data_IF_034087494218
#
_entry.id   IF_034087494218
#
_cell.length_a   1.000
_cell.length_b   1.000
_cell.length_c   1.000
_cell.angle_alpha   90.00
_cell.angle_beta   90.00
_cell.angle_gamma   90.00
#
_symmetry.space_group_name_H-M   'P 1'
#
loop_
_entity.id
_entity.type
_entity.pdbx_description
1 polymer ?
#
# COMPACT_ATOMS: atom_id res chain seq x y z
N UNK A 1 -4.62 -17.95 -21.94
CA UNK A 1 -5.25 -16.79 -21.72
C UNK A 1 -6.39 -16.30 -21.46
N UNK A 2 -7.04 -16.98 -21.71
CA UNK A 2 -8.99 -16.77 -21.06
C UNK A 2 -8.63 -17.33 -19.55
N UNK A 3 -8.23 -18.58 -19.68
CA UNK A 3 -7.75 -19.11 -18.18
C UNK A 3 -6.99 -18.58 -17.21
N UNK A 4 -5.60 -17.84 -17.66
CA UNK A 4 -5.46 -17.12 -16.45
C UNK A 4 -5.74 -15.82 -16.00
N UNK A 5 -6.29 -15.01 -16.88
CA UNK A 5 -6.64 -13.66 -16.83
C UNK A 5 -8.21 -13.93 -15.67
N UNK A 6 -9.00 -15.53 -15.52
CA UNK A 6 -9.94 -15.99 -14.85
C UNK A 6 -9.63 -16.49 -13.12
N UNK A 7 -8.11 -16.75 -13.37
CA UNK A 7 -7.14 -16.95 -12.25
C UNK A 7 -6.78 -15.77 -11.07
N UNK A 8 -6.56 -14.86 -12.04
CA UNK A 8 -6.00 -13.68 -11.59
C UNK A 8 -6.94 -12.78 -10.72
N UNK A 9 -8.33 -12.53 -11.73
CA UNK A 9 -9.24 -12.11 -10.96
C UNK A 9 -9.76 -12.74 -9.73
N UNK A 10 -9.75 -13.64 -9.54
CA UNK A 10 -9.87 -14.85 -7.88
C UNK A 10 -9.21 -13.85 -6.91
N UNK A 11 -7.97 -13.20 -7.15
CA UNK A 11 -6.73 -12.90 -6.34
C UNK A 11 -6.71 -11.63 -6.22
N UNK A 12 -7.27 -11.16 -7.08
CA UNK A 12 -6.99 -9.43 -7.03
C UNK A 12 -8.82 -9.29 -6.35
N UNK A 13 -9.47 -10.26 -6.49
CA UNK A 13 -11.13 -9.96 -6.21
C UNK A 13 -10.80 -9.92 -4.50
N UNK A 14 -10.40 -11.19 -4.07
CA UNK A 14 -9.86 -11.44 -2.48
C UNK A 14 -8.77 -10.26 -1.91
N UNK A 15 -7.73 -10.11 -2.59
CA UNK A 15 -7.22 -8.81 -1.77
C UNK A 15 -7.80 -7.60 -2.09
N UNK A 16 -8.51 -7.24 -2.89
CA UNK A 16 -8.93 -5.84 -3.13
C UNK A 16 -10.29 -5.81 -2.02
N UNK A 17 -10.91 -7.16 -1.66
CA UNK A 17 -11.62 -7.08 -0.29
C UNK A 17 -11.00 -7.15 1.02
N UNK A 18 -9.80 -7.99 0.98
CA UNK A 18 -8.68 -7.46 2.02
C UNK A 18 -8.37 -6.49 2.78
N UNK A 19 -8.42 -5.43 1.58
CA UNK A 19 -7.77 -4.41 1.74
C UNK A 19 -8.87 -3.28 2.24
N UNK A 20 -10.03 -3.52 1.43
CA UNK A 20 -11.31 -2.37 2.23
C UNK A 20 -11.71 -2.96 3.23
N UNK A 21 -12.03 -4.68 3.76
CA UNK A 21 -11.94 -4.58 5.18
C UNK A 21 -11.30 -3.99 5.66
N UNK A 22 -9.00 -4.02 5.90
CA UNK A 22 -8.64 -3.86 6.55
C UNK A 22 -8.78 -2.34 6.56
N UNK A 23 -9.00 -1.46 5.47
CA UNK A 23 -9.47 -0.02 6.26
C UNK A 23 -10.82 0.01 6.74
N UNK A 24 -11.75 -0.55 6.68
CA UNK A 24 -13.05 -0.32 7.71
C UNK A 24 -12.83 -0.69 8.99
N UNK A 25 -11.96 -1.56 8.91
CA UNK A 25 -12.14 -2.13 10.81
C UNK A 25 -10.89 -1.31 11.33
N UNK A 26 -9.71 -0.95 10.24
CA UNK A 26 -9.12 -0.13 11.12
C UNK A 26 -9.51 1.95 11.35
N UNK A 27 -10.47 2.10 10.13
CA UNK A 27 -11.04 2.97 10.54
C UNK A 27 -12.11 3.03 11.50
N UNK A 28 -13.26 2.13 11.66
CA UNK A 28 -14.02 1.98 12.83
C UNK A 28 -13.31 1.41 14.31
N UNK A 29 -11.73 1.22 14.16
CA UNK A 29 -11.16 0.93 15.53
C UNK A 29 -10.51 2.51 15.56
N UNK A 30 -10.27 3.03 15.03
CA UNK A 30 -9.78 4.80 15.42
C UNK A 30 -11.34 5.43 15.85
N UNK A 31 -12.63 5.37 15.59
CA UNK A 31 -13.94 6.32 15.67
C UNK A 31 -14.56 5.77 16.82
N UNK A 32 -14.32 4.65 17.03
CA UNK A 32 -15.45 3.49 18.04
C UNK A 32 -14.47 3.30 19.47
N UNK A 33 -13.31 4.76 19.85
CA UNK A 33 -12.55 3.95 20.89
C UNK A 33 -12.11 5.25 21.26
N UNK A 34 -12.13 5.68 22.40
CA UNK A 34 -11.73 6.92 22.86
C UNK A 34 -9.68 6.95 23.51
N UNK A 35 -9.18 5.98 23.57
CA UNK A 35 -7.55 5.69 23.95
C UNK A 35 -7.05 6.55 23.12
N UNK A 36 -6.25 7.71 24.05
CA UNK A 36 -5.47 8.48 23.79
C UNK A 36 -4.77 8.39 21.98
N UNK A 37 -3.74 6.90 22.25
CA UNK A 37 -3.35 6.43 21.49
C UNK A 37 -3.71 6.78 19.95
N UNK A 38 -5.00 5.96 20.13
CA UNK A 38 -5.97 5.94 18.87
C UNK A 38 -6.10 7.53 18.41
N UNK A 39 -6.57 8.12 19.17
CA UNK A 39 -6.51 9.75 18.62
C UNK A 39 -5.85 10.12 18.14
N UNK A 40 -4.25 9.97 18.81
CA UNK A 40 -3.11 10.26 17.50
C UNK A 40 -3.19 9.62 16.76
N UNK A 41 -3.35 8.48 16.15
CA UNK A 41 -3.57 7.91 15.04
C UNK A 41 -4.42 8.42 14.12
N UNK A 42 -5.80 8.77 14.92
CA UNK A 42 -6.91 9.43 13.85
C UNK A 42 -6.65 10.71 13.30
N UNK A 43 -5.56 11.13 13.89
CA UNK A 43 -5.21 12.96 13.20
C UNK A 43 -4.27 12.27 12.49
N UNK A 44 -2.39 11.95 12.65
CA UNK A 44 -1.49 11.16 11.82
C UNK A 44 -1.46 10.31 11.01
N UNK A 45 -2.62 9.46 11.42
CA UNK A 45 -2.84 8.21 10.32
C UNK A 45 -3.03 8.15 8.70
N UNK A 46 -3.08 8.96 8.15
CA UNK A 46 -3.27 9.69 7.10
C UNK A 46 -2.19 9.63 6.67
N UNK A 47 -1.08 10.32 7.42
CA UNK A 47 0.39 10.81 7.08
C UNK A 47 1.44 9.57 6.77
N UNK A 48 0.89 8.59 7.55
CA UNK A 48 1.63 6.48 7.70
C UNK A 48 2.38 6.40 5.98
N UNK A 49 3.39 5.85 5.83
CA UNK A 49 3.75 5.24 4.55
C UNK A 49 3.02 3.92 4.01
N UNK A 50 2.32 3.37 5.47
CA UNK A 50 1.42 2.33 5.24
C UNK A 50 0.38 2.00 4.50
N UNK A 51 -0.09 2.98 5.12
CA UNK A 51 -1.40 4.19 4.34
C UNK A 51 -1.76 4.26 2.91
N UNK A 52 -0.84 4.99 2.57
CA UNK A 52 -0.52 5.07 1.33
C UNK A 52 0.22 4.17 0.55
N UNK A 53 0.77 2.78 1.06
CA UNK A 53 1.25 1.93 0.26
C UNK A 53 -0.43 1.40 0.29
N UNK A 54 -1.49 0.70 1.16
CA UNK A 54 -2.44 0.38 1.23
C UNK A 54 -3.66 1.10 -0.15
N UNK A 55 -3.61 2.03 0.04
CA UNK A 55 -4.38 3.28 -0.96
C UNK A 55 -3.95 2.99 -2.48
N UNK A 56 -2.46 2.83 -2.58
CA UNK A 56 -1.97 2.49 -4.03
C UNK A 56 -2.36 1.12 -4.31
N UNK A 57 -2.19 -0.18 -3.35
CA UNK A 57 -2.78 -1.07 -3.79
C UNK A 57 -4.12 -1.73 -3.85
N UNK A 58 -5.26 -0.77 -3.68
CA UNK A 58 -6.16 -0.07 -3.85
C UNK A 58 -6.30 0.79 -5.45
N UNK A 59 -5.60 1.08 -5.69
CA UNK A 59 -5.97 1.86 -7.16
C UNK A 59 -5.42 0.77 -8.29
N UNK A 60 -4.40 0.01 -7.72
CA UNK A 60 -4.01 -0.81 -8.67
C UNK A 60 -4.74 -2.17 -9.07
N UNK A 61 -4.77 -2.89 -8.11
CA UNK A 61 -5.89 -3.91 -7.86
C UNK A 61 -7.55 -3.31 -8.53
N UNK A 62 -7.86 -2.18 -8.43
CA UNK A 62 -9.00 -1.94 -9.54
C UNK A 62 -8.83 -1.60 -11.10
N UNK A 63 -7.48 -1.12 -10.86
CA UNK A 63 -6.77 -1.11 -12.34
C UNK A 63 -7.32 -2.44 -13.16
N UNK A 64 -6.33 -3.23 -11.93
CA UNK A 64 -5.70 -4.49 -12.64
C UNK A 64 -7.48 -5.78 -12.70
N UNK A 65 -8.97 -5.69 -12.11
CA UNK A 65 -10.14 -6.03 -12.17
C UNK A 65 -10.60 -5.03 -13.66
N UNK A 66 -10.77 -3.65 -13.47
CA UNK A 66 -11.02 -3.57 -14.73
C UNK A 66 -9.72 -3.78 -16.35
N UNK A 67 -8.38 -3.84 -15.99
CA UNK A 67 -8.06 -4.38 -17.12
C UNK A 67 -8.15 -6.08 -17.71
N UNK A 68 -8.64 -6.69 -16.64
CA UNK A 68 -9.21 -7.94 -16.67
C UNK A 68 -10.57 -8.05 -17.68
N UNK A 69 -11.33 -7.17 -16.90
CA UNK A 69 -12.80 -7.01 -18.07
C UNK A 69 -12.44 -6.31 -18.80
N UNK A 70 -12.06 -5.76 -19.21
CA UNK A 70 -11.59 -5.10 -20.71
C UNK A 70 -11.02 -5.96 -21.61
N UNK A 71 -10.53 -7.13 -21.54
CA UNK A 71 -10.91 -8.27 -22.44
C UNK A 71 -11.77 -8.39 -23.53
N UNK A 72 -12.81 -7.96 -22.52
CA UNK A 72 -14.22 -8.76 -23.37
C UNK A 72 -14.81 -7.40 -23.72
N UNK A 73 -13.89 -6.48 -23.98
CA UNK A 73 -14.67 -4.94 -24.93
C UNK A 73 -14.38 -5.26 -26.40
N UNK A 74 -15.57 -4.49 -27.25
CA UNK A 74 -15.18 -4.47 -28.38
C UNK A 74 -13.36 -4.12 -29.31
N UNK A 75 -13.56 -4.60 -30.24
CA UNK A 75 -12.15 -4.09 -30.66
C UNK A 75 -12.03 -2.67 -31.13
N UNK A 76 -12.95 -1.61 -31.38
CA UNK A 76 -12.84 -0.51 -31.22
C UNK A 76 -12.51 0.30 -29.91
N UNK A 77 -12.55 -0.33 -28.78
CA UNK A 77 -12.23 0.25 -27.63
C UNK A 77 -10.65 -0.26 -27.69
N UNK A 78 -9.98 -1.10 -28.56
CA UNK A 78 -8.80 -1.20 -28.12
C UNK A 78 -7.58 0.00 -27.36
N UNK A 79 -7.68 0.79 -27.62
CA UNK A 79 -6.79 2.27 -27.36
C UNK A 79 -7.06 2.31 -26.24
N UNK A 80 -8.14 2.21 -25.46
CA UNK A 80 -8.72 2.34 -24.49
C UNK A 80 -8.07 1.28 -23.25
N UNK A 81 -8.22 0.05 -23.84
CA UNK A 81 -7.57 -1.18 -23.23
C UNK A 81 -5.85 -0.81 -23.25
N UNK A 82 -5.00 -0.40 -23.91
CA UNK A 82 -3.55 -0.26 -23.87
C UNK A 82 -3.50 0.72 -22.81
N UNK A 83 -4.43 1.95 -22.75
CA UNK A 83 -3.78 2.45 -21.45
C UNK A 83 -4.10 2.06 -20.73
N UNK A 84 -5.41 1.73 -20.39
CA UNK A 84 -5.30 0.89 -18.84
C UNK A 84 -3.94 -0.30 -18.47
N UNK A 85 -4.10 -1.04 -19.53
CA UNK A 85 -2.48 -1.85 -19.53
C UNK A 85 -1.72 -0.95 -19.19
N UNK A 86 -1.21 0.16 -19.71
CA UNK A 86 0.03 1.12 -19.85
C UNK A 86 -0.15 1.75 -17.83
N UNK A 87 -0.96 2.13 -17.60
CA UNK A 87 -1.32 2.78 -16.47
C UNK A 87 -1.42 2.06 -15.61
N UNK A 88 -1.97 0.51 -15.35
CA UNK A 88 -1.74 -1.11 -14.30
C UNK A 88 -0.33 -0.87 -14.36
N UNK A 89 0.46 -0.80 -15.26
CA UNK A 89 1.79 -1.04 -15.21
C UNK A 89 2.54 -0.34 -14.91
N UNK A 90 2.55 1.17 -15.38
CA UNK A 90 2.98 1.85 -14.50
C UNK A 90 3.09 2.10 -12.81
N UNK A 91 1.58 2.44 -12.52
CA UNK A 91 1.22 2.35 -10.92
C UNK A 91 1.76 1.17 -10.59
N UNK A 92 1.91 0.01 -10.40
CA UNK A 92 2.32 -1.40 -10.75
C UNK A 92 3.97 -0.57 -10.23
N UNK A 93 4.96 -1.01 -11.05
CA UNK A 93 6.19 -0.85 -11.40
C UNK A 93 6.42 0.07 -10.64
N UNK A 94 6.05 1.29 -10.55
CA UNK A 94 6.59 2.86 -10.35
C UNK A 94 6.41 2.69 -8.68
N UNK A 95 4.75 2.45 -8.24
CA UNK A 95 4.54 2.58 -6.68
C UNK A 95 4.52 1.43 -6.04
N UNK A 96 3.73 0.74 -6.63
CA UNK A 96 2.96 -0.38 -5.67
C UNK A 96 4.28 -1.58 -5.08
N UNK A 97 4.93 -2.22 -5.98
CA UNK A 97 5.98 -2.98 -5.73
C UNK A 97 6.67 -2.07 -5.17
N UNK A 98 7.31 -1.47 -5.21
CA UNK A 98 8.63 -0.52 -4.28
C UNK A 98 8.46 -0.08 -2.64
N UNK A 99 7.08 0.44 -3.00
CA UNK A 99 6.57 1.02 -1.85
C UNK A 99 6.25 -0.57 -0.99
N UNK A 100 5.56 -1.54 -1.37
CA UNK A 100 4.89 -2.30 -0.27
C UNK A 100 6.49 -2.84 -0.29
N UNK A 101 7.57 -3.46 -1.20
CA UNK A 101 8.77 -3.78 -0.68
C UNK A 101 9.37 -3.16 0.56
N UNK A 102 9.57 -1.77 -0.07
CA UNK A 102 9.79 -1.18 1.52
C UNK A 102 9.11 -1.25 2.77
N UNK A 103 7.86 -0.95 3.20
CA UNK A 103 7.11 -0.74 4.00
C UNK A 103 7.01 -2.58 4.45
N UNK A 104 7.07 -3.07 3.76
CA UNK A 104 7.25 -4.62 4.36
C UNK A 104 8.58 -5.14 4.79
N UNK A 105 9.14 -4.74 4.45
CA UNK A 105 10.67 -4.63 5.28
C UNK A 105 11.13 -3.64 6.03
N UNK A 106 11.18 -2.46 5.59
CA UNK A 106 10.74 -2.06 6.90
C UNK A 106 10.13 -1.99 8.38
N UNK A 107 8.63 -2.33 8.59
CA UNK A 107 8.46 -3.33 9.45
C UNK A 107 8.99 -4.34 10.09
N UNK A 108 9.36 -5.41 9.26
CA UNK A 108 9.70 -6.60 9.75
C UNK A 108 11.50 -6.51 10.36
N UNK A 109 11.81 -5.48 9.46
CA UNK A 109 13.30 -4.87 10.38
C UNK A 109 12.87 -5.09 11.70
N UNK A 110 12.09 -3.38 11.22
CA UNK A 110 12.11 -2.74 13.08
C UNK A 110 11.47 -3.41 14.28
N UNK A 111 10.28 -4.88 13.80
CA UNK A 111 9.65 -5.75 14.48
C UNK A 111 10.93 -7.14 14.86
N UNK A 112 11.65 -7.03 14.51
CA UNK A 112 13.12 -8.19 14.80
C UNK A 112 13.84 -7.77 15.32
N UNK A 113 14.18 -6.44 15.39
CA UNK A 113 15.37 -5.79 15.74
C UNK A 113 14.99 -5.24 17.03
N UNK A 114 13.71 -4.76 17.26
CA UNK A 114 13.33 -3.81 18.67
C UNK A 114 12.04 -3.48 18.48
N UNK A 115 10.77 -4.36 19.11
CA UNK A 115 9.47 -4.94 18.43
C UNK A 115 8.79 -3.38 19.87
N UNK A 116 9.70 -2.68 20.14
CA UNK A 116 9.35 -1.55 21.14
C UNK A 116 8.98 -0.34 20.18
N UNK A 117 9.75 -0.28 18.89
CA UNK A 117 9.27 0.81 18.15
C UNK A 117 8.51 0.73 17.85
N UNK A 118 7.16 -0.26 17.83
CA UNK A 118 5.95 -0.96 17.09
C UNK A 118 4.84 -0.42 18.43
N UNK A 119 4.14 0.46 18.22
CA UNK A 119 3.73 0.83 19.57
C UNK A 119 2.83 -0.35 20.02
N UNK A 120 3.04 -0.64 21.65
CA UNK A 120 2.59 -1.94 22.12
C UNK A 120 0.74 -1.57 22.03
N UNK A 121 0.76 -0.20 22.07
CA UNK A 121 -0.72 0.32 22.20
C UNK A 121 -1.13 -0.32 20.75
N UNK A 122 -0.55 -0.67 19.73
CA UNK A 122 -0.95 -1.36 18.41
C UNK A 122 -1.47 -2.93 19.19
N UNK A 123 -0.11 -3.26 19.56
CA UNK A 123 -0.47 -5.24 20.00
C UNK A 123 -1.72 -5.16 21.02
N UNK A 124 -1.87 -3.73 22.26
CA UNK A 124 -3.16 -4.23 22.85
C UNK A 124 -4.47 -3.85 22.47
N UNK A 125 -4.64 -2.88 21.32
CA UNK A 125 -5.65 -2.57 20.78
C UNK A 125 -6.21 -3.38 19.06
N UNK A 126 -5.21 -3.81 18.70
CA UNK A 126 -5.30 -4.66 17.44
C UNK A 126 -4.84 -6.35 17.52
N UNK A 127 -5.28 -7.23 16.98
CA UNK A 127 -5.01 -8.34 17.08
C UNK A 127 -3.77 -8.48 15.91
N UNK A 128 -2.86 -9.06 16.96
CA UNK A 128 -1.41 -9.62 16.34
C UNK A 128 -1.51 -9.58 14.85
N UNK A 129 -2.02 -10.65 14.42
CA UNK A 129 -2.77 -11.20 13.25
C UNK A 129 -3.26 -10.21 12.03
N UNK A 130 -3.65 -9.68 12.31
CA UNK A 130 -4.08 -8.38 11.66
C UNK A 130 -2.85 -7.42 11.80
N UNK A 131 -2.41 -7.16 12.48
CA UNK A 131 -0.85 -6.26 12.30
C UNK A 131 -0.07 -6.95 11.39
N UNK A 132 0.69 -8.09 11.72
CA UNK A 132 1.35 -8.94 10.26
C UNK A 132 0.97 -8.90 9.42
N UNK A 133 -0.48 -9.18 8.91
CA UNK A 133 -1.23 -9.51 7.53
C UNK A 133 -1.18 -7.84 7.27
N UNK A 134 -1.00 -6.91 8.20
CA UNK A 134 -1.34 -5.80 7.23
C UNK A 134 -0.11 -5.32 6.25
N UNK A 135 1.05 -5.58 6.52
CA UNK A 135 2.54 -5.31 6.58
C UNK A 135 2.97 -6.70 5.90
N UNK A 136 2.65 -7.68 5.70
CA UNK A 136 2.77 -8.76 4.86
C UNK A 136 1.94 -9.34 3.43
N UNK A 137 0.56 -9.63 3.47
CA UNK A 137 -0.32 -9.54 2.63
C UNK A 137 -0.13 -8.87 1.47
N UNK A 138 -0.08 -7.30 1.36
CA UNK A 138 0.34 -6.73 0.20
C UNK A 138 1.94 -7.44 -0.48
N UNK A 139 2.47 -7.58 0.45
CA UNK A 139 3.81 -8.25 -0.15
C UNK A 139 4.10 -9.87 -1.04
N UNK A 140 2.68 -10.31 -0.57
CA UNK A 140 2.23 -11.82 -1.35
C UNK A 140 1.57 -11.41 -2.60
N UNK A 141 0.68 -10.36 -2.27
CA UNK A 141 -0.04 -9.57 -3.38
C UNK A 141 1.26 -9.44 -4.54
N UNK A 142 1.79 -8.55 -4.32
CA UNK A 142 3.15 -8.08 -5.31
C UNK A 142 4.16 -9.17 -5.42
N UNK A 143 4.36 -10.63 -5.00
CA UNK A 143 4.89 -11.38 -5.80
C UNK A 143 4.03 -12.15 -6.52
N UNK A 144 2.85 -12.63 -6.24
CA UNK A 144 2.16 -13.30 -6.93
C UNK A 144 2.38 -12.54 -8.20
N UNK A 145 1.97 -11.32 -8.14
CA UNK A 145 1.59 -10.43 -9.79
C UNK A 145 2.95 -10.30 -10.59
N UNK A 146 4.42 -10.20 -9.75
CA UNK A 146 5.46 -10.09 -10.54
C UNK A 146 5.62 -11.57 -11.29
N UNK A 147 4.98 -12.85 -10.86
CA UNK A 147 5.45 -13.97 -11.13
C UNK A 147 4.11 -14.72 -12.60
N UNK A 148 3.14 -14.15 -12.01
CA UNK A 148 1.99 -14.14 -12.69
C UNK A 148 1.13 -13.18 -13.94
N UNK A 149 1.69 -12.21 -13.59
CA UNK A 149 0.41 -10.84 -14.56
C UNK A 149 1.89 -10.40 -15.33
N UNK A 150 1.78 -10.20 -16.26
CA UNK A 150 2.34 -8.98 -17.25
C UNK A 150 1.94 -7.86 -17.87
N UNK A 151 2.35 -7.23 -16.54
CA UNK A 151 2.53 -6.04 -16.10
C UNK A 151 3.54 -4.97 -17.15
N UNK A 152 3.01 -4.02 -17.74
CA UNK A 152 3.61 -3.27 -18.99
C UNK A 152 4.68 -2.42 -17.66
N UNK A 153 5.96 -2.76 -18.60
CA UNK A 153 7.30 -2.08 -17.62
C UNK A 153 7.53 -0.19 -18.77
N UNK A 154 6.91 0.55 -17.45
CA UNK A 154 7.29 1.58 -18.17
C UNK A 154 8.36 2.17 -17.91
N UNK A 155 8.97 3.39 -18.73
CA UNK A 155 10.47 3.80 -19.26
C UNK A 155 11.19 4.57 -17.78
N UNK A 156 12.79 3.48 -17.41
CA UNK A 156 12.95 3.77 -16.24
C UNK A 156 12.90 5.51 -15.76
N UNK A 157 13.37 5.99 -16.45
CA UNK A 157 13.58 7.23 -15.98
C UNK A 157 12.19 8.29 -15.92
N UNK A 158 10.76 7.58 -16.42
CA UNK A 158 9.39 7.78 -16.01
C UNK A 158 9.29 7.16 -14.60
N UNK A 159 9.74 5.70 -14.39
CA UNK A 159 9.56 5.53 -13.32
C UNK A 159 10.01 6.20 -12.07
N UNK A 160 11.76 6.87 -12.35
CA UNK A 160 12.52 7.05 -11.38
C UNK A 160 11.98 8.22 -10.87
N UNK A 161 11.58 8.79 -12.08
CA UNK A 161 10.92 10.48 -11.58
C UNK A 161 9.64 10.43 -11.10
N UNK A 162 8.77 9.30 -11.43
CA UNK A 162 7.43 9.42 -10.01
C UNK A 162 7.93 9.01 -8.88
N UNK A 163 8.78 8.18 -8.74
CA UNK A 163 8.97 7.28 -7.56
C UNK A 163 9.32 8.57 -6.56
N UNK A 164 10.61 9.42 -7.17
CA UNK A 164 11.36 10.10 -6.55
C UNK A 164 10.52 11.17 -6.20
N UNK A 165 9.39 11.75 -6.81
CA UNK A 165 8.42 13.04 -6.49
C UNK A 165 7.48 12.09 -5.40
N UNK A 166 7.37 11.54 -5.26
CA UNK A 166 6.29 10.41 -4.53
C UNK A 166 7.45 10.42 -2.86
N UNK A 167 8.75 9.92 -3.26
CA UNK A 167 9.61 10.34 -1.97
C UNK A 167 9.60 12.03 -1.45
N UNK A 168 9.92 12.92 -2.28
CA UNK A 168 10.22 14.31 -1.55
C UNK A 168 9.13 14.74 -1.15
N UNK A 169 7.44 14.24 -1.80
CA UNK A 169 6.06 14.58 -1.37
C UNK A 169 6.32 13.91 0.27
N UNK A 170 6.78 12.73 0.06
CA UNK A 170 6.15 11.92 1.54
C UNK A 170 7.51 11.96 2.70
N UNK A 171 9.02 12.80 2.23
CA UNK A 171 9.26 13.22 3.62
C UNK A 171 9.28 14.87 3.69
N UNK A 172 8.71 15.28 2.61
CA UNK A 172 8.23 17.12 3.20
C UNK A 172 7.15 16.79 4.17
N UNK A 173 6.47 16.01 3.59
CA UNK A 173 5.04 16.14 5.05
C UNK A 173 5.61 15.45 6.47
N UNK A 174 6.64 14.42 6.48
CA UNK A 174 7.10 13.12 7.25
C UNK A 174 7.89 14.57 8.23
N UNK A 175 8.91 15.18 7.40
CA UNK A 175 9.49 16.40 8.18
C UNK A 175 9.06 17.70 8.73
N UNK A 176 7.54 18.38 8.17
CA UNK A 176 6.83 19.59 8.23
C UNK A 176 6.23 18.87 9.45
N UNK A 177 5.40 17.37 9.79
CA UNK A 177 4.95 17.04 10.78
C UNK A 177 5.94 17.28 12.11
N UNK A 178 7.05 16.99 11.99
CA UNK A 178 7.91 17.14 13.01
C UNK A 178 8.43 18.52 13.59
N UNK A 179 8.22 19.33 12.32
CA UNK A 179 8.42 20.99 12.83
C UNK A 179 7.45 21.47 13.38
N UNK A 180 6.27 21.15 12.52
CA UNK A 180 4.92 21.60 12.93
C UNK A 180 4.16 21.71 14.64
N UNK A 181 4.55 20.17 14.58
CA UNK A 181 4.16 19.32 15.86
C UNK A 181 4.94 18.95 16.93
N UNK A 182 6.62 18.92 16.84
CA UNK A 182 7.40 18.41 17.34
C UNK A 182 7.46 16.63 17.63
N UNK A 183 6.74 16.28 16.50
CA UNK A 183 6.66 14.69 16.55
C UNK A 183 7.28 13.97 15.59
N UNK A 184 7.42 13.00 15.66
CA UNK A 184 7.95 11.95 14.56
C UNK A 184 6.54 11.28 14.34
N UNK A 185 6.53 10.88 13.55
CA UNK A 185 5.43 9.52 13.19
C UNK A 185 5.68 8.14 13.23
N UNK A 186 6.96 8.07 13.18
CA UNK A 186 7.72 6.31 13.80
C UNK A 186 8.68 6.72 14.94
N UNK A 187 8.02 5.79 15.73
CA UNK A 187 8.76 5.73 17.03
C UNK A 187 9.99 5.95 17.05
N UNK A 188 11.23 5.22 16.46
CA UNK A 188 12.36 4.64 15.87
C UNK A 188 12.86 6.10 15.78
N UNK A 189 12.33 7.36 15.24
CA UNK A 189 13.31 8.42 15.17
C UNK A 189 13.30 9.26 16.29
N UNK A 190 12.51 9.08 17.28
CA UNK A 190 12.95 10.04 18.84
C UNK A 190 14.46 9.15 19.22
N UNK A 191 14.74 8.24 18.94
CA UNK A 191 15.63 7.57 19.38
C UNK A 191 17.03 8.34 18.81
N UNK A 192 16.31 8.96 17.64
CA UNK A 192 18.28 9.45 17.03
C UNK A 192 17.80 11.10 17.17
N UNK A 193 16.94 11.68 18.03
CA UNK A 193 16.59 12.94 18.29
C UNK A 193 17.16 13.77 20.29
#
# INVERSE_FOLDING_TARGET
MDTDSKISTIWHLFFLLYHICSLIFFINLLFTNDDPFLKEIQYFGPFYLSVWCSLLQIVYLVLSLASNNANHLPRKMRKIKHKLESLKGYIFITFVLPLTTYVTAAFWTIFFLNKDFVPSATFALMPSWINHGYHTNGMILVLMDLLFENNSIPPVKSALFGITLLAIVYYSIFFGIYILFGKWLYIFFYEMT
#
